data_IF_603952917692
#
_entry.id   IF_603952917692
#
_cell.length_a   1.000
_cell.length_b   1.000
_cell.length_c   1.000
_cell.angle_alpha   90.00
_cell.angle_beta   90.00
_cell.angle_gamma   90.00
#
_symmetry.space_group_name_H-M   'P 1'
#
loop_
_entity.id
_entity.type
_entity.pdbx_description
1 polymer ?
#
# COMPACT_ATOMS: atom_id res chain seq x y z
N UNK A 1 -61.32 16.76 38.33
CA UNK A 1 -60.36 16.77 39.47
C UNK A 1 -58.94 15.62 39.52
N UNK A 2 -58.27 16.34 39.79
CA UNK A 2 -57.20 15.09 39.21
C UNK A 2 -56.69 14.10 40.14
N UNK A 3 -56.38 13.03 40.09
CA UNK A 3 -56.27 11.73 40.89
C UNK A 3 -55.26 11.91 41.55
N UNK A 4 -55.30 10.92 42.66
CA UNK A 4 -54.19 10.47 43.27
C UNK A 4 -52.18 10.62 42.68
N UNK A 5 -52.50 9.71 41.86
CA UNK A 5 -51.06 9.58 41.13
C UNK A 5 -51.38 11.25 40.41
N UNK A 6 -51.42 11.48 39.68
CA UNK A 6 -51.12 12.90 38.92
C UNK A 6 -51.10 13.82 39.93
N UNK A 7 -51.45 14.28 41.15
CA UNK A 7 -51.04 15.39 41.82
C UNK A 7 -49.88 15.04 42.57
N UNK A 8 -49.31 13.75 42.59
CA UNK A 8 -48.26 13.03 43.97
C UNK A 8 -47.11 12.92 42.60
N UNK A 9 -47.50 11.95 41.80
CA UNK A 9 -46.57 11.39 40.93
C UNK A 9 -45.78 12.34 39.90
N UNK A 10 -46.85 13.23 39.06
CA UNK A 10 -46.07 14.20 37.83
C UNK A 10 -45.13 14.91 38.39
N UNK A 11 -45.56 15.43 39.72
CA UNK A 11 -44.95 16.65 40.38
C UNK A 11 -43.36 16.02 41.03
N UNK A 12 -43.12 14.95 41.48
CA UNK A 12 -41.95 13.53 42.00
C UNK A 12 -41.05 13.61 40.35
N UNK A 13 -41.61 13.28 39.54
CA UNK A 13 -40.74 12.97 38.51
C UNK A 13 -40.59 13.94 37.82
N UNK A 14 -41.04 15.08 37.71
CA UNK A 14 -40.38 16.59 37.25
C UNK A 14 -39.48 17.09 38.39
N UNK A 15 -39.73 16.99 39.68
CA UNK A 15 -38.58 16.74 40.36
C UNK A 15 -37.33 15.90 39.91
N UNK A 16 -37.48 15.02 40.58
CA UNK A 16 -36.89 13.54 40.14
C UNK A 16 -35.46 14.25 38.74
N UNK A 17 -36.36 14.36 37.54
CA UNK A 17 -35.69 15.07 35.89
C UNK A 17 -34.86 16.24 36.59
N UNK A 18 -35.61 17.06 36.86
CA UNK A 18 -35.15 18.40 37.56
C UNK A 18 -33.75 18.06 38.23
N UNK A 19 -33.68 17.38 39.05
CA UNK A 19 -32.37 16.92 40.15
C UNK A 19 -31.44 16.55 38.84
N UNK A 20 -31.69 15.57 38.40
CA UNK A 20 -30.75 14.66 37.54
C UNK A 20 -30.21 15.78 36.57
N UNK A 21 -30.86 16.60 36.03
CA UNK A 21 -30.55 17.51 35.01
C UNK A 21 -29.51 18.28 35.89
N UNK A 22 -29.99 19.16 37.28
CA UNK A 22 -29.18 19.73 37.58
C UNK A 22 -27.58 19.24 38.45
N UNK A 23 -27.61 18.22 39.06
CA UNK A 23 -26.54 17.24 39.71
C UNK A 23 -26.09 16.64 38.48
N UNK A 24 -26.41 16.57 37.26
CA UNK A 24 -25.80 16.02 36.24
C UNK A 24 -24.93 17.10 35.85
N UNK A 25 -25.25 17.91 35.39
CA UNK A 25 -24.29 19.24 34.71
C UNK A 25 -23.65 19.98 36.36
N UNK A 26 -24.09 20.00 37.59
CA UNK A 26 -23.28 20.78 38.00
C UNK A 26 -21.86 19.52 38.66
N UNK A 27 -21.85 18.30 38.23
CA UNK A 27 -21.13 17.36 38.34
C UNK A 27 -20.50 17.21 37.05
N UNK A 28 -20.86 17.56 35.80
CA UNK A 28 -19.86 17.63 34.62
C UNK A 28 -20.06 15.96 34.10
N UNK A 29 -21.12 15.57 34.51
CA UNK A 29 -21.45 14.03 33.69
C UNK A 29 -21.86 14.07 32.83
N UNK A 30 -22.69 15.13 31.89
CA UNK A 30 -22.86 15.08 30.28
C UNK A 30 -21.85 15.37 29.64
N UNK A 31 -20.81 16.07 30.20
CA UNK A 31 -19.15 15.96 29.69
C UNK A 31 -19.16 14.14 29.56
N UNK A 32 -19.52 13.70 28.70
CA UNK A 32 -18.77 12.30 28.12
C UNK A 32 -17.37 13.43 27.50
N UNK A 33 -16.22 12.63 28.35
CA UNK A 33 -14.77 12.89 28.30
C UNK A 33 -14.89 12.71 26.47
N UNK A 34 -14.51 13.39 25.94
CA UNK A 34 -13.78 13.09 24.35
C UNK A 34 -12.35 12.62 24.59
N UNK A 35 -12.34 11.81 25.18
CA UNK A 35 -11.16 10.90 25.03
C UNK A 35 -11.26 10.17 23.95
N UNK A 36 -11.88 10.11 23.09
CA UNK A 36 -11.92 9.43 21.68
C UNK A 36 -11.47 10.77 21.03
N UNK A 37 -9.72 11.07 20.94
CA UNK A 37 -9.22 11.32 19.71
C UNK A 37 -9.90 11.05 18.60
N UNK A 38 -10.47 12.15 18.30
CA UNK A 38 -10.86 11.97 16.45
C UNK A 38 -9.79 11.72 15.58
N UNK A 39 -9.26 10.76 15.26
CA UNK A 39 -8.06 10.41 14.92
C UNK A 39 -8.58 11.13 13.09
N UNK A 40 -7.60 11.90 13.01
CA UNK A 40 -7.84 12.83 11.83
C UNK A 40 -7.84 11.70 10.61
N UNK A 41 -8.81 12.19 9.54
CA UNK A 41 -8.53 11.55 8.35
C UNK A 41 -6.78 11.13 7.43
N UNK A 42 -6.61 10.02 7.05
CA UNK A 42 -4.96 10.22 6.71
C UNK A 42 -5.14 10.30 5.49
N UNK A 43 -4.83 11.61 4.95
CA UNK A 43 -4.79 13.12 3.53
C UNK A 43 -3.43 12.16 2.79
N UNK A 44 -3.90 11.89 1.37
CA UNK A 44 -3.48 11.53 0.33
C UNK A 44 -3.40 12.60 -0.72
N UNK A 45 -2.27 13.01 -1.34
CA UNK A 45 -1.96 13.47 -2.91
C UNK A 45 -1.73 12.78 -3.74
N UNK A 46 -2.64 12.62 -4.71
CA UNK A 46 -2.46 11.64 -6.06
C UNK A 46 -1.83 12.73 -6.92
N UNK A 47 -0.42 12.91 -7.52
CA UNK A 47 -0.58 13.38 -8.71
C UNK A 47 -0.21 12.45 -10.28
N UNK A 48 -0.46 12.71 -11.08
CA UNK A 48 -0.58 12.01 -12.44
C UNK A 48 -0.01 13.09 -13.43
N UNK A 49 1.29 12.72 -13.99
CA UNK A 49 1.77 13.46 -14.83
C UNK A 49 2.69 12.45 -16.31
N UNK A 50 3.44 13.04 -17.26
CA UNK A 50 3.85 12.07 -18.26
C UNK A 50 5.19 13.82 -18.50
N UNK A 51 5.77 13.83 -17.42
CA UNK A 51 6.80 14.49 -17.54
C UNK A 51 8.41 13.81 -17.71
N UNK A 52 8.89 13.54 -19.30
CA UNK A 52 9.66 13.00 -19.36
C UNK A 52 11.75 13.44 -19.26
N UNK A 53 11.82 12.85 -18.15
CA UNK A 53 13.08 12.77 -17.42
C UNK A 53 14.31 12.12 -18.16
N UNK A 54 15.18 11.96 -19.24
CA UNK A 54 15.95 11.36 -19.59
C UNK A 54 17.09 10.72 -18.81
N UNK A 55 17.78 11.61 -17.88
CA UNK A 55 18.44 10.88 -16.98
C UNK A 55 18.14 10.12 -15.82
N UNK A 56 16.74 10.10 -15.41
CA UNK A 56 15.87 8.80 -14.81
C UNK A 56 15.93 8.08 -15.80
N UNK A 57 14.96 8.09 -17.09
CA UNK A 57 14.73 7.10 -17.62
C UNK A 57 16.29 5.95 -18.11
N UNK A 58 16.75 6.82 -18.56
CA UNK A 58 18.36 6.09 -19.49
C UNK A 58 18.88 5.64 -18.20
N UNK A 59 19.21 6.48 -17.48
CA UNK A 59 19.89 5.90 -16.28
C UNK A 59 19.42 5.14 -14.75
N UNK A 60 18.51 4.63 -14.56
CA UNK A 60 17.86 3.95 -13.56
C UNK A 60 17.76 2.10 -14.22
N UNK A 61 17.32 1.48 -12.92
CA UNK A 61 16.24 0.49 -13.20
C UNK A 61 15.13 0.42 -14.29
N UNK A 62 14.91 1.20 -14.43
CA UNK A 62 13.53 1.46 -15.59
C UNK A 62 14.08 0.55 -16.62
N UNK A 63 15.33 0.32 -17.22
CA UNK A 63 15.77 -0.06 -18.60
C UNK A 63 15.36 -1.46 -19.00
N UNK A 64 15.74 -1.72 -17.56
CA UNK A 64 15.16 -3.65 -17.83
C UNK A 64 13.95 -3.53 -18.22
N UNK A 65 12.75 -2.94 -17.54
CA UNK A 65 11.41 -3.50 -18.37
C UNK A 65 10.72 -2.61 -19.50
N UNK A 66 11.69 -1.64 -19.98
CA UNK A 66 11.84 -0.81 -21.23
C UNK A 66 12.12 -1.97 -22.21
N UNK A 67 13.32 -2.59 -22.04
CA UNK A 67 13.91 -3.18 -23.04
C UNK A 67 14.51 -2.72 -23.84
N UNK A 68 14.90 -1.55 -24.36
CA UNK A 68 14.93 -0.35 -25.58
C UNK A 68 13.87 0.22 -25.89
N UNK A 69 12.66 -0.33 -25.45
CA UNK A 69 11.59 0.34 -26.48
C UNK A 69 11.58 1.56 -25.68
N UNK A 70 11.17 3.22 -26.78
CA UNK A 70 11.09 4.20 -26.87
C UNK A 70 9.83 4.59 -26.02
N UNK A 71 10.02 5.71 -25.50
CA UNK A 71 8.46 6.47 -24.65
C UNK A 71 8.32 7.66 -25.29
N UNK A 72 6.66 8.07 -25.28
CA UNK A 72 6.68 9.49 -25.85
C UNK A 72 5.35 9.15 -24.56
N UNK A 73 5.48 11.08 -24.23
CA UNK A 73 4.63 11.58 -23.29
C UNK A 73 3.61 12.04 -23.74
N UNK A 74 1.84 11.73 -22.67
CA UNK A 74 0.92 12.03 -23.60
C UNK A 74 0.17 13.05 -23.09
N UNK A 75 -0.65 13.04 -24.08
CA UNK A 75 -1.27 14.57 -24.56
C UNK A 75 -2.16 14.83 -23.27
N UNK A 76 -2.28 16.05 -22.80
CA UNK A 76 -2.87 16.54 -22.24
C UNK A 76 -4.22 16.43 -21.63
N UNK A 77 -5.18 16.15 -22.62
CA UNK A 77 -6.56 16.18 -22.84
C UNK A 77 -6.84 14.39 -22.17
N UNK A 78 -5.86 13.49 -22.35
CA UNK A 78 -5.79 11.96 -21.77
C UNK A 78 -5.30 12.23 -20.11
N UNK A 79 -4.26 12.55 -20.18
CA UNK A 79 -3.79 13.03 -18.63
C UNK A 79 -5.22 13.31 -17.82
N UNK A 80 -5.86 14.47 -18.14
CA UNK A 80 -7.18 14.84 -17.78
C UNK A 80 -8.20 13.75 -17.48
N UNK A 81 -8.27 12.89 -18.52
CA UNK A 81 -9.44 12.04 -18.54
C UNK A 81 -8.95 11.15 -17.47
N UNK A 82 -8.28 10.85 -17.17
CA UNK A 82 -7.19 9.47 -16.28
C UNK A 82 -7.28 10.36 -14.92
N UNK A 83 -6.85 11.41 -14.59
CA UNK A 83 -7.12 12.27 -13.34
C UNK A 83 -8.32 11.91 -12.59
N UNK A 84 -9.34 12.31 -13.75
CA UNK A 84 -11.04 12.50 -13.59
C UNK A 84 -11.23 11.14 -13.36
N UNK A 85 -11.06 9.72 -13.61
CA UNK A 85 -11.32 9.02 -12.86
C UNK A 85 -10.61 8.35 -12.32
N UNK A 86 -9.60 8.49 -11.98
CA UNK A 86 -8.73 7.72 -10.73
C UNK A 86 -9.42 8.88 -9.73
N UNK A 87 -9.90 9.71 -9.79
CA UNK A 87 -10.75 10.72 -8.83
C UNK A 87 -11.63 10.08 -8.12
N UNK A 88 -12.15 10.24 -9.27
CA UNK A 88 -13.89 9.07 -9.14
C UNK A 88 -13.73 7.77 -8.35
N UNK A 89 -13.26 6.90 -8.69
CA UNK A 89 -12.38 5.74 -8.78
C UNK A 89 -12.16 5.96 -6.59
N UNK A 90 -11.37 6.76 -6.29
CA UNK A 90 -11.10 6.97 -4.88
C UNK A 90 -11.84 6.82 -4.25
N UNK A 91 -12.59 8.09 -4.76
CA UNK A 91 -14.05 8.51 -3.92
C UNK A 91 -15.02 8.09 -3.93
N UNK A 92 -15.39 6.87 -4.62
CA UNK A 92 -16.28 5.83 -4.28
C UNK A 92 -15.79 4.27 -3.49
N UNK A 93 -14.42 4.34 -3.77
CA UNK A 93 -13.93 2.82 -3.03
C UNK A 93 -13.99 3.40 -1.65
N UNK A 94 -13.83 4.69 -0.99
CA UNK A 94 -13.02 5.27 -0.15
C UNK A 94 -14.07 5.82 0.53
N UNK A 95 -15.55 6.06 0.29
CA UNK A 95 -16.84 6.90 0.55
C UNK A 95 -16.42 6.88 2.41
N UNK A 96 -16.48 5.46 2.94
CA UNK A 96 -16.80 5.54 4.37
C UNK A 96 -15.45 5.34 5.12
N UNK A 97 -14.24 5.46 4.71
CA UNK A 97 -12.91 5.17 5.06
C UNK A 97 -12.71 6.82 5.84
N UNK A 98 -11.88 6.50 6.55
CA UNK A 98 -11.18 7.98 7.17
C UNK A 98 -10.11 8.45 6.48
N UNK A 99 -10.30 8.24 5.10
CA UNK A 99 -9.26 8.50 4.35
C UNK A 99 -9.60 9.74 3.23
N UNK A 100 -8.67 10.98 3.05
CA UNK A 100 -9.10 12.41 2.03
C UNK A 100 -8.01 12.28 1.15
N UNK A 101 -8.73 11.88 -0.01
CA UNK A 101 -8.25 12.38 -1.56
C UNK A 101 -7.97 13.40 -2.05
N UNK A 102 -6.36 13.93 -2.05
CA UNK A 102 -6.65 14.97 -3.37
C UNK A 102 -6.15 14.96 -4.88
N UNK A 103 -7.20 14.81 -5.95
CA UNK A 103 -6.01 14.41 -6.94
C UNK A 103 -6.35 16.01 -7.96
N UNK A 104 -5.64 16.39 -8.11
CA UNK A 104 -5.47 17.46 -8.65
C UNK A 104 -5.90 17.54 -10.20
N UNK A 105 -6.45 18.33 -9.95
CA UNK A 105 -7.35 18.59 -11.32
C UNK A 105 -7.14 20.12 -12.01
N UNK A 106 -7.22 21.29 -11.62
CA UNK A 106 -6.38 22.65 -11.92
C UNK A 106 -4.98 22.76 -11.91
N UNK A 107 -5.32 23.35 -13.88
CA UNK A 107 -4.34 23.75 -13.90
C UNK A 107 -2.48 24.57 -13.42
N UNK A 108 -2.99 25.42 -12.46
CA UNK A 108 -2.12 25.59 -11.36
C UNK A 108 -1.36 24.70 -10.58
N UNK A 109 -2.26 23.84 -10.20
CA UNK A 109 -1.73 22.96 -9.06
C UNK A 109 -0.67 21.98 -10.00
N UNK A 110 -1.44 21.54 -11.38
CA UNK A 110 -0.71 20.77 -12.12
C UNK A 110 1.01 21.53 -12.78
N UNK A 111 0.65 22.54 -13.50
CA UNK A 111 1.87 23.52 -13.35
C UNK A 111 2.96 23.26 -12.28
N UNK A 112 2.21 23.45 -10.76
CA UNK A 112 2.79 23.55 -9.73
C UNK A 112 3.78 22.46 -9.57
N UNK A 113 3.11 20.75 -9.23
CA UNK A 113 3.87 19.34 -9.41
C UNK A 113 4.90 19.46 -10.22
N UNK A 114 4.66 19.64 -11.45
CA UNK A 114 5.35 19.52 -12.79
C UNK A 114 6.61 20.09 -12.30
N UNK A 115 6.70 21.61 -11.87
CA UNK A 115 7.58 21.84 -11.46
C UNK A 115 8.76 21.51 -10.68
N UNK A 116 8.09 20.58 -9.94
CA UNK A 116 8.03 20.01 -8.13
C UNK A 116 8.21 18.75 -8.27
N UNK A 117 9.29 17.96 -9.41
CA UNK A 117 9.26 17.02 -9.92
C UNK A 117 9.66 15.77 -9.26
N UNK A 118 9.00 14.84 -8.24
CA UNK A 118 9.47 13.69 -7.25
C UNK A 118 9.71 12.34 -8.26
N UNK A 119 10.80 11.73 -8.25
CA UNK A 119 11.17 11.09 -8.76
C UNK A 119 12.36 9.83 -8.00
N UNK A 120 12.98 8.77 -8.44
CA UNK A 120 14.06 7.47 -7.87
C UNK A 120 15.22 8.58 -7.59
N UNK A 121 15.65 9.83 -7.98
CA UNK A 121 16.63 10.46 -7.79
C UNK A 121 16.81 10.85 -6.23
N UNK A 122 15.62 10.69 -5.81
CA UNK A 122 15.24 11.27 -4.29
C UNK A 122 15.34 9.85 -3.21
N UNK A 123 15.50 8.86 -3.79
CA UNK A 123 15.33 7.37 -2.83
C UNK A 123 16.55 7.47 -1.97
N UNK A 124 16.35 7.18 -0.69
CA UNK A 124 17.81 7.54 0.33
C UNK A 124 18.02 8.88 0.94
N UNK A 125 17.22 9.67 0.29
CA UNK A 125 17.31 11.16 0.58
C UNK A 125 16.55 11.31 1.65
N UNK A 126 17.03 12.29 2.99
CA UNK A 126 16.41 12.55 4.38
C UNK A 126 16.01 13.76 4.30
N UNK A 127 15.90 14.35 3.57
CA UNK A 127 15.44 15.57 3.06
C UNK A 127 15.60 16.25 1.32
N UNK A 128 14.29 16.31 1.06
CA UNK A 128 13.84 15.76 -0.29
C UNK A 128 12.94 17.51 -0.37
N UNK A 129 13.72 19.01 -0.40
CA UNK A 129 12.80 20.33 -0.45
C UNK A 129 11.83 20.21 -1.39
N UNK A 130 11.61 19.82 -2.43
CA UNK A 130 10.45 19.46 -3.37
C UNK A 130 9.44 18.95 -2.97
N UNK A 131 9.76 17.72 -2.02
CA UNK A 131 8.72 16.97 -1.10
C UNK A 131 8.25 18.11 -0.32
N UNK A 132 8.53 18.51 0.57
CA UNK A 132 8.63 19.25 1.55
C UNK A 132 7.48 20.56 1.00
N UNK A 133 8.19 20.74 0.02
CA UNK A 133 7.31 22.41 -0.26
C UNK A 133 5.98 21.87 -0.47
N UNK A 134 5.78 20.84 -1.54
CA UNK A 134 4.51 20.24 -1.96
C UNK A 134 3.63 19.93 -0.48
N UNK A 135 4.30 19.42 0.66
CA UNK A 135 3.67 18.73 1.40
C UNK A 135 3.43 20.10 2.08
N UNK A 136 4.02 20.96 2.44
CA UNK A 136 3.22 22.37 3.05
C UNK A 136 2.48 23.10 2.18
N UNK A 137 2.42 22.82 1.21
CA UNK A 137 1.52 23.92 -0.10
C UNK A 137 0.08 22.77 -0.12
N UNK A 138 -0.15 21.64 -0.08
CA UNK A 138 -1.23 20.94 -0.31
C UNK A 138 -1.65 20.15 1.01
N UNK A 139 -1.82 21.08 1.99
CA UNK A 139 -2.56 20.60 3.46
C UNK A 139 -2.03 19.15 3.86
N UNK A 140 -0.90 19.38 3.65
CA UNK A 140 0.34 18.61 4.35
C UNK A 140 -0.29 17.00 4.51
N UNK A 141 -0.28 16.47 3.47
CA UNK A 141 -0.87 15.06 3.17
C UNK A 141 -0.04 13.84 3.91
N UNK A 142 -0.23 13.20 4.59
CA UNK A 142 0.77 11.70 4.89
C UNK A 142 1.31 11.35 3.79
N UNK A 143 0.58 10.95 2.68
CA UNK A 143 1.22 10.07 1.32
C UNK A 143 1.20 11.22 0.43
N UNK A 144 2.29 11.07 -0.35
CA UNK A 144 2.38 11.77 -1.88
C UNK A 144 2.63 10.95 -2.72
N UNK A 145 2.14 10.39 -3.77
CA UNK A 145 2.00 9.57 -5.22
C UNK A 145 2.71 10.22 -5.94
N UNK A 146 3.42 10.64 -6.66
CA UNK A 146 3.87 11.21 -7.57
C UNK A 146 4.16 9.81 -9.23
N UNK A 147 2.86 9.73 -9.47
CA UNK A 147 2.77 8.84 -11.00
C UNK A 147 3.08 9.54 -12.33
N UNK A 148 4.19 8.84 -13.41
CA UNK A 148 4.37 9.12 -14.35
C UNK A 148 4.35 8.12 -15.26
N UNK A 149 3.02 8.70 -15.90
CA UNK A 149 2.64 7.90 -17.12
C UNK A 149 3.11 7.87 -18.64
N UNK A 150 3.88 6.90 -19.48
CA UNK A 150 4.21 7.34 -20.52
C UNK A 150 3.41 6.30 -21.48
N UNK A 151 3.75 6.94 -23.23
CA UNK A 151 2.93 5.45 -24.13
C UNK A 151 4.74 5.18 -24.34
N UNK A 152 4.59 3.92 -25.47
CA UNK A 152 5.58 3.48 -26.20
C UNK A 152 5.62 4.14 -26.74
N UNK A 153 6.24 4.34 -27.86
CA UNK A 153 6.50 4.59 -29.24
C UNK A 153 6.53 3.20 -30.26
N UNK A 154 5.55 3.04 -31.11
CA UNK A 154 5.08 1.87 -31.58
C UNK A 154 5.95 1.50 -32.64
N UNK A 155 7.13 0.36 -32.44
CA UNK A 155 7.65 -0.46 -33.29
C UNK A 155 7.05 -1.91 -33.65
N UNK A 156 6.46 -2.03 -32.82
CA UNK A 156 5.75 -3.62 -33.35
C UNK A 156 3.86 -3.86 -33.07
N UNK A 157 3.18 -3.36 -34.07
CA UNK A 157 1.72 -3.89 -34.40
C UNK A 157 1.02 -4.86 -33.52
N UNK A 158 1.61 -5.45 -32.84
CA UNK A 158 0.76 -6.29 -32.03
C UNK A 158 0.94 -7.18 -30.73
N UNK A 159 1.50 -6.27 -30.14
CA UNK A 159 1.21 -5.99 -28.62
C UNK A 159 0.36 -5.45 -27.62
N UNK A 160 -0.23 -5.93 -27.58
CA UNK A 160 -1.89 -5.19 -27.26
C UNK A 160 -1.93 -4.41 -25.82
N UNK A 161 -0.86 -5.12 -25.27
CA UNK A 161 -0.38 -5.74 -23.43
C UNK A 161 0.10 -5.00 -23.08
N UNK A 162 1.03 -4.03 -23.96
CA UNK A 162 2.25 -3.24 -23.57
C UNK A 162 2.31 -2.13 -24.05
N UNK A 163 1.00 -1.38 -23.76
CA UNK A 163 0.72 0.10 -25.22
C UNK A 163 1.80 1.00 -24.22
N UNK A 164 0.64 1.05 -22.55
CA UNK A 164 1.59 2.21 -21.29
C UNK A 164 2.72 1.74 -20.79
N UNK A 165 3.69 2.71 -19.88
CA UNK A 165 4.59 2.70 -18.81
C UNK A 165 4.62 3.67 -17.94
N UNK A 166 4.44 2.95 -16.44
CA UNK A 166 4.55 3.82 -15.84
C UNK A 166 5.57 3.57 -14.31
N UNK A 167 5.64 4.68 -13.97
CA UNK A 167 6.45 5.01 -12.51
C UNK A 167 5.69 5.94 -11.82
N UNK A 168 5.86 5.15 -10.39
CA UNK A 168 4.74 5.66 -9.34
C UNK A 168 6.26 5.99 -8.19
N UNK A 169 5.89 6.79 -7.58
CA UNK A 169 6.92 7.61 -6.34
C UNK A 169 6.22 7.64 -5.29
N UNK A 170 6.40 6.98 -4.30
CA UNK A 170 5.65 7.03 -2.66
C UNK A 170 6.31 7.57 -1.79
N UNK A 171 6.30 8.62 -1.39
CA UNK A 171 6.36 9.70 -0.12
C UNK A 171 5.66 9.61 1.05
N UNK A 172 6.06 9.17 1.72
CA UNK A 172 5.63 9.15 3.43
C UNK A 172 6.12 10.58 3.93
N UNK A 173 5.73 11.53 4.11
CA UNK A 173 5.32 12.41 4.68
C UNK A 173 4.56 12.92 6.18
N UNK A 174 5.85 13.55 6.90
CA UNK A 174 5.08 13.95 8.45
C UNK A 174 6.04 15.20 8.66
N UNK A 175 6.69 15.25 9.57
CA UNK A 175 7.86 16.93 9.69
C UNK A 175 8.87 16.59 8.44
N UNK A 176 9.03 15.41 7.72
CA UNK A 176 10.18 15.93 6.65
C UNK A 176 9.32 14.60 5.31
N UNK A 177 9.71 14.76 4.58
CA UNK A 177 9.21 13.59 3.41
C UNK A 177 9.76 12.58 2.92
N UNK A 178 9.46 11.56 2.96
CA UNK A 178 10.78 10.38 2.36
C UNK A 178 9.99 9.45 0.96
N UNK A 179 11.06 9.30 0.38
CA UNK A 179 10.90 8.20 -0.65
C UNK A 179 10.69 6.63 0.03
N UNK A 180 9.67 6.41 -0.12
CA UNK A 180 9.32 4.72 0.65
C UNK A 180 9.22 3.58 -0.70
N UNK A 181 8.82 4.24 -1.68
CA UNK A 181 8.45 2.90 -3.09
C UNK A 181 8.39 3.43 -4.03
N UNK A 182 8.87 2.76 -5.44
CA UNK A 182 8.95 3.38 -6.59
C UNK A 182 8.08 1.94 -7.66
N UNK A 183 7.33 1.65 -7.08
CA UNK A 183 6.56 0.66 -8.29
C UNK A 183 6.19 0.79 -9.52
N UNK A 184 6.99 0.39 -10.09
CA UNK A 184 6.53 0.11 -11.88
C UNK A 184 5.88 -0.87 -12.39
N UNK A 185 5.17 -0.36 -13.87
CA UNK A 185 4.16 -1.45 -14.17
C UNK A 185 4.20 -1.14 -16.01
N UNK A 186 3.96 -2.07 -16.45
CA UNK A 186 3.56 -1.72 -18.42
C UNK A 186 2.06 -2.34 -18.31
N UNK A 187 1.08 -2.10 -19.08
CA UNK A 187 0.26 -2.37 -19.06
C UNK A 187 -0.64 -2.37 -20.58
N UNK A 188 -1.81 -2.35 -21.10
CA UNK A 188 -1.98 -2.82 -22.66
C UNK A 188 -2.98 -1.80 -22.83
N UNK A 189 -4.32 -2.03 -22.02
CA UNK A 189 -5.60 -1.40 -22.29
C UNK A 189 -6.26 -0.76 -20.90
N UNK A 190 -6.86 0.50 -20.63
CA UNK A 190 -7.59 0.68 -19.41
C UNK A 190 -6.11 1.45 -18.58
N UNK A 191 -5.62 2.68 -19.03
CA UNK A 191 -4.26 2.78 -18.01
C UNK A 191 -5.05 2.90 -16.75
N UNK A 192 -6.51 4.09 -17.13
CA UNK A 192 -6.58 4.30 -15.39
C UNK A 192 -6.91 3.28 -14.50
N UNK A 193 -8.08 2.35 -15.30
CA UNK A 193 -8.21 0.95 -14.15
C UNK A 193 -7.01 0.07 -13.51
N UNK A 194 -5.99 0.37 -14.55
CA UNK A 194 -4.39 -0.56 -14.21
C UNK A 194 -3.60 0.51 -12.77
N UNK A 195 -3.98 1.69 -12.75
CA UNK A 195 -3.18 2.78 -12.06
C UNK A 195 -4.18 2.45 -10.62
N UNK A 196 -5.80 2.99 -10.78
CA UNK A 196 -6.47 2.50 -9.76
C UNK A 196 -6.41 1.64 -9.04
N UNK A 197 -5.94 -0.21 -9.81
CA UNK A 197 -5.88 -1.10 -9.26
C UNK A 197 -4.52 -1.23 -8.37
N UNK A 198 -3.58 -0.47 -8.84
CA UNK A 198 -2.14 -0.09 -8.04
C UNK A 198 -2.40 0.55 -6.71
N UNK A 199 -3.19 1.48 -7.31
CA UNK A 199 -3.28 2.45 -5.96
C UNK A 199 -4.20 2.07 -5.00
N UNK A 200 -5.51 0.95 -5.36
CA UNK A 200 -6.00 0.55 -3.84
C UNK A 200 -5.21 -0.69 -3.46
N UNK A 201 -4.52 -1.56 -4.55
CA UNK A 201 -3.49 -2.47 -3.09
C UNK A 201 -2.66 -1.40 -2.29
N UNK A 202 -1.99 -0.79 -2.73
CA UNK A 202 -1.09 0.12 -2.24
C UNK A 202 -1.49 0.63 -0.53
N UNK A 203 -2.72 1.89 -1.02
CA UNK A 203 -3.20 2.51 -0.35
C UNK A 203 -4.28 1.61 1.12
N UNK A 204 -5.27 0.81 0.28
CA UNK A 204 -5.49 -0.41 1.35
C UNK A 204 -4.50 -1.14 1.71
N UNK A 205 -3.60 -1.67 1.86
CA UNK A 205 -2.30 -1.79 2.60
C UNK A 205 -2.85 -3.21 3.10
N UNK A 206 -2.90 -4.06 1.95
CA UNK A 206 -2.84 -5.37 2.52
C UNK A 206 -3.85 -5.71 3.81
N UNK A 207 -4.83 -5.84 4.02
CA UNK A 207 -5.51 -5.91 5.32
C UNK A 207 -4.80 -7.30 6.43
N UNK A 208 -4.02 -6.62 7.51
CA UNK A 208 -3.08 -7.95 7.69
C UNK A 208 -4.01 -8.64 8.56
N UNK A 209 -4.69 -9.52 8.28
CA UNK A 209 -5.56 -11.05 8.84
C UNK A 209 -5.02 -11.67 9.98
N UNK A 210 -3.63 -12.14 10.18
CA UNK A 210 -2.86 -12.71 10.97
C UNK A 210 -1.45 -13.03 10.45
N UNK A 211 -0.81 -14.38 11.40
CA UNK A 211 0.52 -14.62 10.94
C UNK A 211 -0.15 -16.24 11.20
N UNK A 212 1.12 -16.53 9.92
CA UNK A 212 1.18 -18.56 10.55
C UNK A 212 1.78 -18.32 11.81
N UNK A 213 1.02 -19.57 12.28
CA UNK A 213 1.13 -20.09 13.67
C UNK A 213 2.11 -21.62 13.82
N UNK A 214 1.85 -22.41 12.80
CA UNK A 214 1.99 -23.40 12.73
C UNK A 214 1.78 -24.12 10.99
N UNK A 215 3.05 -24.43 10.69
CA UNK A 215 2.67 -25.44 9.23
C UNK A 215 2.86 -26.72 9.66
N UNK A 216 2.31 -27.72 8.85
CA UNK A 216 2.22 -29.23 8.89
C UNK A 216 1.96 -29.69 7.84
N UNK A 217 3.15 -30.04 6.78
CA UNK A 217 3.00 -30.38 5.05
C UNK A 217 2.28 -29.12 4.60
N UNK A 218 1.19 -29.34 3.91
CA UNK A 218 0.26 -28.56 3.10
C UNK A 218 -0.62 -27.44 3.93
N UNK A 219 -0.80 -27.80 4.96
CA UNK A 219 -1.91 -27.71 6.52
C UNK A 219 -1.11 -26.52 7.03
N UNK A 220 -1.84 -25.20 6.85
CA UNK A 220 -0.83 -23.87 7.68
C UNK A 220 -1.61 -23.57 8.64
N UNK A 221 -1.63 -23.28 9.49
CA UNK A 221 -2.83 -22.96 10.90
C UNK A 221 -2.18 -21.44 11.11
N UNK A 222 -3.17 -20.61 10.78
CA UNK A 222 -2.87 -18.86 10.88
C UNK A 222 -3.58 -18.36 12.34
N UNK A 223 -2.79 -17.65 12.75
CA UNK A 223 -2.92 -16.73 14.16
C UNK A 223 -3.78 -15.43 13.71
N UNK A 224 -5.02 -15.34 14.14
CA UNK A 224 -6.12 -14.46 13.31
C UNK A 224 -5.86 -12.75 13.74
N UNK A 225 -5.57 -11.71 13.64
CA UNK A 225 -6.29 -10.80 14.02
C UNK A 225 -7.48 -9.90 13.95
N UNK A 226 -8.41 -10.41 13.04
CA UNK A 226 -9.77 -9.78 12.55
C UNK A 226 -10.45 -11.06 12.86
N UNK A 227 -11.68 -11.59 12.70
CA UNK A 227 -13.21 -12.22 13.19
C UNK A 227 -13.42 -12.55 12.05
N UNK A 228 -13.54 -11.18 10.74
CA UNK A 228 -14.20 -11.68 9.61
C UNK A 228 -14.08 -12.81 8.47
N UNK A 229 -12.96 -13.72 8.97
CA UNK A 229 -12.37 -14.97 8.06
C UNK A 229 -13.25 -16.04 8.28
N UNK A 230 -13.83 -16.56 6.87
CA UNK A 230 -14.54 -17.19 6.64
C UNK A 230 -13.94 -18.69 6.07
N UNK A 231 -14.30 -20.01 6.00
CA UNK A 231 -13.94 -21.32 4.97
C UNK A 231 -14.48 -20.70 3.89
N UNK A 232 -13.63 -21.33 2.89
CA UNK A 232 -13.37 -20.92 1.19
C UNK A 232 -13.10 -19.69 0.73
N UNK A 233 -12.61 -18.98 2.16
CA UNK A 233 -11.45 -17.55 1.34
C UNK A 233 -10.26 -18.08 0.69
N UNK A 234 -9.77 -17.18 -0.30
CA UNK A 234 -8.37 -17.23 -0.52
C UNK A 234 -7.56 -16.14 0.06
N UNK A 235 -6.11 -16.57 1.17
CA UNK A 235 -5.59 -15.23 1.73
C UNK A 235 -4.16 -15.34 0.69
N UNK A 236 -3.59 -14.27 1.00
CA UNK A 236 -2.67 -14.17 0.52
C UNK A 236 -1.83 -13.85 1.78
N UNK A 237 -0.06 -14.65 1.64
CA UNK A 237 0.38 -14.89 2.59
C UNK A 237 2.31 -14.17 1.88
N UNK A 238 3.09 -14.09 3.32
CA UNK A 238 4.00 -13.31 2.51
C UNK A 238 5.27 -14.10 3.16
N UNK A 239 6.33 -14.80 2.94
CA UNK A 239 7.96 -14.74 3.74
C UNK A 239 8.14 -13.52 4.37
N UNK A 240 8.08 -13.49 5.76
CA UNK A 240 8.76 -12.06 6.57
C UNK A 240 10.25 -12.60 7.26
N UNK A 241 11.47 -11.41 7.11
CA UNK A 241 12.41 -11.48 7.39
C UNK A 241 13.07 -10.57 8.80
N UNK A 242 12.92 -11.06 9.75
CA UNK A 242 12.91 -10.21 10.92
C UNK A 242 14.93 -10.70 11.24
N UNK A 243 15.19 -8.87 10.78
CA UNK A 243 16.49 -8.89 11.07
C UNK A 243 17.27 -8.05 12.49
N UNK A 244 16.40 -8.31 12.99
CA UNK A 244 17.05 -8.76 14.63
C UNK A 244 16.89 -9.81 15.16
N UNK A 245 16.37 -11.08 14.29
CA UNK A 245 16.62 -12.56 14.74
C UNK A 245 17.40 -12.95 13.32
N UNK A 246 17.07 -14.30 12.77
CA UNK A 246 17.87 -14.81 11.51
C UNK A 246 17.54 -14.46 10.52
N UNK A 247 16.92 -13.17 10.11
CA UNK A 247 15.86 -12.44 8.55
C UNK A 247 17.19 -12.23 8.30
N UNK A 248 18.50 -12.05 8.25
CA UNK A 248 19.60 -12.33 7.21
C UNK A 248 19.68 -13.38 6.46
N UNK A 249 19.98 -14.43 7.70
CA UNK A 249 20.48 -15.61 6.81
C UNK A 249 19.06 -16.19 6.32
N UNK A 250 17.85 -16.20 6.80
CA UNK A 250 16.17 -16.72 6.02
C UNK A 250 16.26 -16.45 4.61
N UNK A 251 16.18 -14.73 4.82
CA UNK A 251 16.30 -13.77 3.22
C UNK A 251 17.85 -14.11 2.21
N UNK A 252 18.43 -14.37 2.63
CA UNK A 252 19.68 -14.28 1.71
C UNK A 252 19.79 -16.28 1.32
N UNK A 253 19.36 -16.71 1.98
CA UNK A 253 18.83 -18.59 1.59
C UNK A 253 17.99 -18.65 0.19
N UNK A 254 16.65 -17.80 0.87
CA UNK A 254 15.46 -18.13 0.39
C UNK A 254 15.60 -16.91 -1.36
N UNK A 255 16.18 -15.82 -1.32
CA UNK A 255 17.45 -14.99 -2.53
C UNK A 255 18.02 -16.15 -3.35
N UNK A 256 18.80 -16.75 -3.13
CA UNK A 256 19.59 -17.70 -3.68
C UNK A 256 18.87 -19.02 -4.53
N UNK A 257 17.87 -19.37 -3.60
CA UNK A 257 16.89 -20.40 -4.00
C UNK A 257 15.70 -20.05 -4.97
N UNK A 258 15.84 -18.70 -4.86
CA UNK A 258 14.87 -18.04 -6.25
C UNK A 258 15.42 -18.04 -7.28
N UNK A 259 17.02 -17.69 -7.25
CA UNK A 259 18.07 -17.20 -8.68
C UNK A 259 18.48 -18.41 -9.04
N UNK A 260 18.47 -19.67 -8.44
CA UNK A 260 19.29 -20.35 -8.88
C UNK A 260 17.41 -21.80 -9.40
N UNK A 261 16.05 -21.29 -9.29
CA UNK A 261 15.38 -21.66 -9.90
C UNK A 261 15.26 -21.28 -11.18
N UNK A 262 15.00 -19.86 -11.14
CA UNK A 262 15.28 -19.03 -12.52
C UNK A 262 16.24 -19.11 -13.33
N UNK A 263 17.09 -19.50 -12.88
CA UNK A 263 18.74 -19.69 -13.61
C UNK A 263 18.14 -21.42 -14.59
N UNK A 264 18.10 -22.26 -13.60
CA UNK A 264 17.98 -23.90 -14.03
C UNK A 264 16.69 -23.93 -15.13
N UNK A 265 15.65 -22.71 -15.19
CA UNK A 265 14.27 -22.84 -16.23
C UNK A 265 15.12 -22.54 -17.52
N UNK A 266 16.41 -22.14 -17.75
CA UNK A 266 16.71 -21.86 -19.08
C UNK A 266 15.97 -21.11 -20.03
N UNK A 267 15.06 -20.21 -19.76
CA UNK A 267 14.49 -19.49 -20.65
C UNK A 267 15.37 -17.95 -20.11
N UNK A 268 15.59 -17.66 -21.63
CA UNK A 268 16.26 -15.91 -21.75
C UNK A 268 15.80 -15.08 -21.17
N UNK A 269 14.71 -15.39 -21.14
CA UNK A 269 14.48 -13.87 -20.27
C UNK A 269 14.14 -13.92 -18.81
N UNK A 270 14.56 -14.79 -18.29
CA UNK A 270 14.52 -15.34 -16.72
C UNK A 270 16.34 -14.42 -16.38
N UNK A 271 16.66 -14.02 -17.29
CA UNK A 271 17.77 -13.23 -17.15
C UNK A 271 17.99 -11.73 -16.48
N UNK A 272 16.95 -11.35 -16.80
CA UNK A 272 16.52 -10.29 -16.33
C UNK A 272 15.64 -10.32 -14.78
N UNK A 273 15.49 -11.17 -14.18
CA UNK A 273 14.79 -12.02 -12.90
C UNK A 273 15.81 -12.00 -11.85
N UNK A 274 16.84 -12.96 -12.60
CA UNK A 274 18.03 -12.95 -12.09
C UNK A 274 19.25 -12.03 -11.59
N UNK A 275 19.52 -11.11 -12.72
CA UNK A 275 20.14 -9.85 -12.24
C UNK A 275 19.09 -9.05 -11.42
N UNK A 276 18.44 -8.51 -11.06
CA UNK A 276 17.27 -8.02 -10.21
C UNK A 276 17.45 -8.60 -8.90
N UNK A 277 17.08 -10.05 -9.02
CA UNK A 277 17.78 -10.64 -7.84
C UNK A 277 18.72 -10.40 -7.23
N UNK A 278 19.81 -10.86 -7.71
CA UNK A 278 21.07 -10.91 -7.35
C UNK A 278 21.02 -9.02 -7.02
N UNK A 279 21.10 -7.92 -7.23
CA UNK A 279 21.13 -6.76 -6.89
C UNK A 279 20.49 -6.48 -5.80
N UNK A 280 19.01 -7.02 -5.69
CA UNK A 280 18.60 -6.89 -4.13
C UNK A 280 19.37 -7.97 -3.02
N UNK A 281 19.88 -9.01 -3.22
CA UNK A 281 20.05 -9.86 -2.45
C UNK A 281 21.43 -8.88 -1.95
N UNK A 282 22.54 -8.07 -2.99
CA UNK A 282 23.50 -7.93 -2.34
C UNK A 282 23.19 -6.37 -1.98
N UNK A 283 22.19 -5.66 -1.76
CA UNK A 283 21.15 -4.26 -1.64
C UNK A 283 20.52 -4.63 -0.16
N UNK A 284 19.96 -6.24 -0.31
CA UNK A 284 19.43 -6.60 1.21
C UNK A 284 19.50 -7.03 2.30
N UNK A 285 20.96 -7.87 1.71
CA UNK A 285 21.64 -8.86 2.79
C UNK A 285 23.48 -8.79 2.78
N UNK A 286 23.85 -7.23 2.17
CA UNK A 286 25.45 -7.03 2.00
C UNK A 286 25.80 -6.23 3.59
N UNK A 287 27.52 -6.77 3.73
CA UNK A 287 27.67 -6.17 4.92
C UNK A 287 27.60 -4.55 5.28
N UNK A 288 27.15 -3.97 4.45
CA UNK A 288 27.44 -2.53 4.40
C UNK A 288 26.24 -1.82 4.36
N UNK A 289 25.14 -2.25 4.89
CA UNK A 289 23.58 -1.75 5.26
C UNK A 289 22.95 -2.94 6.10
N UNK A 290 23.63 -4.00 6.56
CA UNK A 290 22.90 -4.72 7.88
C UNK A 290 22.57 -3.16 9.30
N UNK A 291 23.58 -2.60 9.46
CA UNK A 291 23.58 -1.88 10.70
C UNK A 291 21.66 -1.20 10.32
N UNK A 292 20.81 -0.69 9.16
CA UNK A 292 19.84 0.18 9.13
C UNK A 292 18.92 -0.80 9.22
N UNK A 293 18.78 -2.27 9.22
CA UNK A 293 17.76 -3.12 9.07
C UNK A 293 17.40 -3.98 10.20
N UNK A 294 18.51 -3.39 11.13
CA UNK A 294 18.23 -4.53 12.44
C UNK A 294 17.15 -3.22 13.34
N UNK A 295 16.22 -4.44 13.78
CA UNK A 295 15.10 -4.00 14.20
C UNK A 295 13.78 -3.27 13.34
N UNK A 296 14.30 -4.04 11.74
CA UNK A 296 13.17 -3.85 10.81
C UNK A 296 12.81 -5.03 10.72
N UNK A 297 11.23 -5.46 9.95
CA UNK A 297 10.98 -6.58 9.48
C UNK A 297 10.83 -6.25 8.48
N UNK A 298 10.83 -6.89 6.49
CA UNK A 298 10.63 -7.07 5.85
C UNK A 298 9.60 -7.95 5.35
N UNK A 299 8.87 -7.84 4.13
CA UNK A 299 8.86 -8.86 3.59
C UNK A 299 8.46 -8.28 1.83
N UNK A 300 9.77 -9.12 0.90
CA UNK A 300 10.32 -8.29 -0.21
C UNK A 300 9.67 -9.41 -1.09
N UNK A 301 8.92 -8.94 -2.41
CA UNK A 301 8.95 -9.35 -3.64
C UNK A 301 10.21 -10.61 -3.98
N UNK A 302 10.20 -11.90 -4.47
CA UNK A 302 8.90 -12.39 -4.76
C UNK A 302 7.90 -13.47 -4.05
N UNK A 303 8.27 -13.19 -2.71
CA UNK A 303 8.16 -14.19 -1.48
C UNK A 303 6.74 -14.38 -1.22
N UNK A 304 5.78 -14.31 -1.93
CA UNK A 304 3.99 -14.52 -1.88
C UNK A 304 3.64 -15.90 -1.99
N UNK A 305 2.53 -16.38 -1.73
CA UNK A 305 1.81 -17.59 -1.55
C UNK A 305 0.06 -17.22 -1.42
N UNK A 306 -0.39 -18.52 -1.71
CA UNK A 306 -1.80 -18.31 -1.42
C UNK A 306 -2.41 -19.27 -0.47
N UNK A 307 -3.22 -18.88 0.32
CA UNK A 307 -3.83 -19.90 1.30
C UNK A 307 -4.71 -20.48 1.25
N UNK A 308 -5.84 -21.27 0.87
CA UNK A 308 -7.17 -21.59 1.22
C UNK A 308 -7.70 -21.87 2.49
N UNK A 309 -8.22 -21.38 2.81
CA UNK A 309 -9.18 -21.55 4.27
C UNK A 309 -9.95 -22.73 4.47
N UNK A 310 -10.06 -23.22 5.09
CA UNK A 310 -10.49 -24.62 5.37
C UNK A 310 -11.43 -24.83 6.84
N UNK A 311 -11.59 -23.96 7.53
CA UNK A 311 -12.15 -23.78 9.13
C UNK A 311 -11.33 -22.68 9.66
N UNK A 312 -12.20 -22.39 10.39
CA UNK A 312 -12.21 -21.04 11.38
C UNK A 312 -12.47 -21.55 12.43
N UNK A 313 -11.94 -21.69 13.78
CA UNK A 313 -12.19 -22.38 14.81
C UNK A 313 -11.57 -20.85 15.81
N UNK A 314 -12.52 -19.98 16.58
CA UNK A 314 -12.06 -18.84 17.22
C UNK A 314 -10.96 -17.77 16.40
N UNK A 315 -10.20 -17.27 16.76
CA UNK A 315 -8.82 -16.86 16.33
C UNK A 315 -7.91 -17.57 15.81
N UNK A 316 -8.29 -18.42 15.14
CA UNK A 316 -7.68 -19.88 14.35
C UNK A 316 -8.18 -20.09 13.15
N UNK A 317 -7.24 -19.62 11.92
CA UNK A 317 -7.93 -20.32 10.61
C UNK A 317 -6.80 -21.49 10.20
N UNK A 318 -7.71 -22.63 10.01
CA UNK A 318 -6.86 -23.59 9.34
C UNK A 318 -7.35 -23.21 7.64
N UNK A 319 -6.02 -23.62 7.20
CA UNK A 319 -5.85 -23.65 5.62
C UNK A 319 -5.17 -24.66 5.24
N UNK A 320 -5.49 -24.89 3.63
CA UNK A 320 -4.39 -25.01 2.75
C UNK A 320 -3.06 -24.48 1.86
N UNK A 321 -2.18 -24.75 1.85
CA UNK A 321 -1.40 -24.33 0.47
C UNK A 321 -2.10 -24.43 -0.57
N UNK A 322 -2.76 -22.95 -1.29
CA UNK A 322 -3.54 -23.07 -2.87
C UNK A 322 -2.61 -22.87 -3.66
N UNK A 323 -1.70 -21.80 -3.87
CA UNK A 323 -0.74 -21.88 -4.59
C UNK A 323 0.71 -21.26 -4.52
N UNK A 324 1.83 -21.44 -4.68
CA UNK A 324 3.30 -21.04 -3.94
C UNK A 324 4.55 -21.36 -5.30
N UNK A 325 5.15 -20.62 -5.64
CA UNK A 325 6.46 -21.16 -6.06
C UNK A 325 7.40 -21.83 -5.76
N UNK A 326 7.80 -22.83 -6.16
CA UNK A 326 8.69 -24.27 -5.77
C UNK A 326 9.79 -23.37 -4.89
N UNK A 327 10.51 -22.37 -5.07
CA UNK A 327 11.55 -21.77 -4.29
C UNK A 327 10.66 -21.31 -2.86
N UNK A 328 9.60 -20.79 -2.95
CA UNK A 328 8.82 -20.21 -1.24
C UNK A 328 8.87 -21.64 -0.60
N UNK A 329 9.83 -20.71 0.84
CA UNK A 329 8.85 -21.62 2.05
C UNK A 329 8.14 -21.18 2.72
N UNK A 330 7.01 -21.44 3.31
CA UNK A 330 6.28 -21.43 4.01
C UNK A 330 6.74 -21.39 5.62
N UNK A 331 6.53 -20.46 6.38
CA UNK A 331 7.15 -20.28 8.13
C UNK A 331 6.43 -19.61 9.11
N UNK A 332 6.37 -20.17 9.94
CA UNK A 332 5.98 -19.71 11.30
C UNK A 332 6.11 -18.14 11.03
N UNK A 333 5.37 -17.84 11.28
CA UNK A 333 5.50 -15.75 11.90
C UNK A 333 5.45 -15.04 10.13
N UNK A 334 5.06 -15.46 9.22
CA UNK A 334 4.91 -15.08 7.37
C UNK A 334 3.31 -14.60 8.08
N UNK A 335 3.39 -13.38 7.45
CA UNK A 335 2.23 -11.84 7.12
C UNK A 335 1.19 -12.94 6.72
N UNK A 336 -0.10 -12.95 7.03
CA UNK A 336 -1.53 -13.07 6.58
C UNK A 336 -1.93 -12.11 6.04
N UNK A 337 -2.80 -12.05 4.74
CA UNK A 337 -3.79 -10.62 4.57
C UNK A 337 -4.46 -10.93 3.30
N UNK A 338 -5.21 -9.99 3.09
CA UNK A 338 -5.91 -10.00 1.70
C UNK A 338 -5.67 -8.86 1.26
N UNK A 339 -6.04 -9.00 -0.22
CA UNK A 339 -5.49 -7.97 -1.18
C UNK A 339 -6.51 -7.27 -1.76
#
# INVERSE_FOLDING_TARGET
EWTKVEKVGIPVNVLFIAVILFFGDSLNVWNVEKSVVEEQPEKYLIHLTSVYDEDVIKGTIYQRFLKGRELDTLGIHLLDTIRSNIKTELLSEYYISKKEFHVPTSREEIKYLNNNVLNIKHFGKDNVPEADSIYNRFNQPSNIYYINIFKFKQEELNDVESKYFYTMFLFYCSSNCQLGSDPVGITGLDIDEAIFLRLRDIISKRKHIGRVLKVNEDIVTIKLSELNIKSGMVLDAASVYDFSLDGFEIGKSDFNNAIKYYEEQKDTNNKFIVDALKKKTNWMFGDSIQPDFVGKTISPDPFYYKLRVIEVVDSLAISKIHSKEEFIKVRKGDKVFIL
#
